data_IF_606668602046
#
_entry.id   IF_606668602046
#
_cell.length_a   1.000
_cell.length_b   1.000
_cell.length_c   1.000
_cell.angle_alpha   90.00
_cell.angle_beta   90.00
_cell.angle_gamma   90.00
#
_symmetry.space_group_name_H-M   'P 1'
#
loop_
_entity.id
_entity.type
_entity.pdbx_description
1 polymer ?
#
# COMPACT_ATOMS: atom_id res chain seq x y z
N UNK A 1 7.29 -10.58 2.18
CA UNK A 1 6.72 -10.32 0.79
C UNK A 1 5.65 -9.58 0.80
N UNK A 2 5.27 -8.53 0.30
CA UNK A 2 3.75 -8.21 0.42
C UNK A 2 2.75 -8.64 -0.81
N UNK A 3 1.37 -9.88 -0.48
CA UNK A 3 0.91 -9.91 -1.13
C UNK A 3 -0.48 -9.62 -1.50
N UNK A 4 -1.18 -9.10 -2.77
CA UNK A 4 -2.22 -8.65 -2.54
C UNK A 4 -3.58 -9.39 -2.96
N UNK A 5 -4.54 -9.75 -2.34
CA UNK A 5 -5.26 -11.18 -2.59
C UNK A 5 -6.73 -10.57 -3.06
N UNK A 6 -7.55 -10.49 -4.00
CA UNK A 6 -8.96 -10.51 -4.69
C UNK A 6 -9.76 -11.35 -4.01
N UNK A 7 -10.76 -10.84 -3.51
CA UNK A 7 -12.03 -12.13 -3.83
C UNK A 7 -12.94 -12.43 -5.15
N UNK A 8 -12.99 -14.01 -5.39
CA UNK A 8 -13.68 -13.25 -6.91
C UNK A 8 -13.86 -15.23 -7.11
N UNK A 9 -15.76 -15.39 -7.24
CA UNK A 9 -16.12 -16.49 -7.32
C UNK A 9 -15.76 -17.25 -6.03
N UNK A 10 -15.78 -16.74 -4.34
CA UNK A 10 -15.76 -17.11 -3.18
C UNK A 10 -14.17 -17.52 -3.02
N UNK A 11 -12.97 -17.15 -3.84
CA UNK A 11 -12.35 -17.41 -3.75
C UNK A 11 -11.15 -16.34 -3.69
N UNK A 12 -9.98 -16.64 -3.04
CA UNK A 12 -8.66 -15.73 -3.15
C UNK A 12 -8.00 -15.72 -4.12
N UNK A 13 -7.67 -15.27 -4.95
CA UNK A 13 -6.89 -14.85 -6.20
C UNK A 13 -5.68 -13.90 -5.92
N UNK A 14 -4.55 -13.92 -6.20
CA UNK A 14 -2.71 -13.39 -6.09
C UNK A 14 -3.47 -12.55 -7.19
N UNK A 15 -2.70 -11.20 -7.12
CA UNK A 15 -2.83 -10.16 -7.78
C UNK A 15 -2.07 -9.05 -7.01
N UNK A 16 -1.84 -8.16 -8.57
CA UNK A 16 -1.06 -7.19 -8.46
C UNK A 16 -1.24 -5.90 -8.22
N UNK A 17 -2.56 -5.66 -8.00
CA UNK A 17 -3.14 -4.67 -8.03
C UNK A 17 -4.27 -4.48 -6.62
N UNK A 18 -4.39 -3.38 -6.38
CA UNK A 18 -5.62 -3.37 -5.02
C UNK A 18 -6.58 -2.95 -5.64
N UNK A 19 -7.56 -3.50 -6.12
CA UNK A 19 -9.24 -3.02 -6.43
C UNK A 19 -9.67 -1.70 -5.62
N UNK A 20 -9.10 -1.29 -4.67
CA UNK A 20 -9.54 -0.74 -3.92
C UNK A 20 -8.74 1.08 -3.91
N UNK A 21 -7.62 0.62 -4.59
CA UNK A 21 -6.48 1.62 -4.67
C UNK A 21 -5.76 1.22 -6.34
N UNK A 22 -6.45 1.31 -7.54
CA UNK A 22 -5.94 1.03 -8.26
C UNK A 22 -4.91 2.31 -8.92
N UNK A 23 -4.32 1.30 -9.31
CA UNK A 23 -3.15 2.19 -9.85
C UNK A 23 -1.82 2.82 -9.14
N UNK A 24 -1.88 2.45 -7.76
CA UNK A 24 -0.87 3.02 -7.06
C UNK A 24 0.17 1.11 -6.75
N UNK A 25 1.04 1.30 -7.21
CA UNK A 25 2.40 0.13 -6.86
C UNK A 25 2.47 0.04 -5.64
N UNK A 26 1.44 -0.76 -4.82
CA UNK A 26 1.31 -0.70 -3.41
C UNK A 26 2.21 -1.95 -3.64
N UNK A 27 2.65 -2.73 -3.49
CA UNK A 27 3.82 -4.26 -3.80
C UNK A 27 5.18 -4.06 -3.49
N UNK A 28 5.67 -2.31 -4.02
CA UNK A 28 7.07 -1.82 -3.84
C UNK A 28 6.72 -0.55 -2.71
N UNK A 29 5.88 -0.05 -3.00
CA UNK A 29 6.07 1.21 -1.86
C UNK A 29 5.35 0.94 -0.13
N UNK A 30 4.67 -0.33 -0.32
CA UNK A 30 4.20 -0.49 1.75
C UNK A 30 5.47 -1.91 2.29
N UNK A 31 6.72 -1.86 1.59
CA UNK A 31 7.83 -2.52 2.18
C UNK A 31 8.39 -1.47 2.12
N UNK A 32 8.57 -0.15 1.68
CA UNK A 32 9.62 0.63 1.73
C UNK A 32 9.54 1.52 3.08
N UNK A 33 7.77 1.81 3.18
CA UNK A 33 7.62 2.39 4.59
C UNK A 33 7.75 1.67 5.54
N UNK A 34 7.31 0.22 5.24
CA UNK A 34 7.52 -0.65 6.43
C UNK A 34 9.18 -0.37 6.78
N UNK A 35 10.12 -0.40 6.00
CA UNK A 35 11.37 -0.20 6.30
C UNK A 35 12.00 1.14 6.98
N UNK A 36 11.03 2.05 6.52
CA UNK A 36 11.70 3.73 6.87
C UNK A 36 11.34 3.50 8.39
N UNK A 37 9.96 2.72 8.53
CA UNK A 37 9.51 2.70 9.92
C UNK A 37 9.96 2.52 11.19
N UNK A 38 11.00 1.79 10.59
CA UNK A 38 11.90 0.96 11.41
C UNK A 38 12.88 2.07 12.47
N UNK A 39 13.58 2.91 11.33
CA UNK A 39 14.85 4.26 11.66
C UNK A 39 13.63 5.16 11.98
N UNK A 40 13.03 5.90 11.20
CA UNK A 40 12.59 7.01 11.40
C UNK A 40 11.14 7.37 12.32
N UNK A 41 10.84 6.09 12.97
CA UNK A 41 9.61 5.60 13.72
C UNK A 41 8.16 5.61 13.07
N UNK A 42 7.31 4.77 13.41
CA UNK A 42 6.24 4.22 12.70
C UNK A 42 4.89 5.66 12.84
N UNK A 43 5.52 6.89 13.45
CA UNK A 43 4.28 7.69 13.77
C UNK A 43 4.78 8.80 12.37
N UNK A 44 5.73 9.20 12.60
CA UNK A 44 5.95 9.66 11.05
C UNK A 44 6.14 8.88 9.90
N UNK A 45 6.58 7.68 9.69
CA UNK A 45 6.32 7.38 8.31
C UNK A 45 4.80 6.97 8.22
N UNK A 46 3.79 6.58 8.98
CA UNK A 46 2.34 6.43 8.75
C UNK A 46 1.87 8.31 8.70
N UNK A 47 2.07 9.21 9.11
CA UNK A 47 1.71 10.35 8.39
C UNK A 47 2.30 10.58 6.82
N UNK A 48 3.52 10.65 6.61
CA UNK A 48 3.98 10.19 5.39
C UNK A 48 3.31 9.64 3.89
N UNK A 49 2.71 8.49 4.78
CA UNK A 49 2.30 7.35 3.67
C UNK A 49 0.71 8.10 3.66
N UNK A 50 0.33 8.33 4.96
CA UNK A 50 -1.28 9.15 4.77
C UNK A 50 -1.37 10.45 3.70
N UNK A 51 -0.34 11.18 3.40
CA UNK A 51 0.07 12.41 2.74
C UNK A 51 0.25 12.17 1.02
N UNK A 52 1.08 10.98 1.13
CA UNK A 52 1.15 10.29 -0.17
C UNK A 52 -0.53 10.26 -1.25
N UNK A 53 -0.56 9.49 -0.32
CA UNK A 53 -2.34 8.37 -1.07
C UNK A 53 -3.37 10.21 -0.89
N UNK A 54 -3.29 11.12 0.16
CA UNK A 54 -4.01 11.89 -0.46
C UNK A 54 -3.80 12.71 -1.94
N UNK A 55 -2.70 12.92 -1.71
CA UNK A 55 -1.67 13.73 -2.88
C UNK A 55 -2.19 12.75 -4.24
N UNK A 56 -2.14 11.69 -4.12
CA UNK A 56 -2.50 10.93 -5.11
C UNK A 56 -4.04 11.11 -5.65
N UNK A 57 -5.05 11.11 -4.87
CA UNK A 57 -6.80 11.05 -4.37
C UNK A 57 -6.92 12.20 -4.62
N UNK A 58 -6.14 13.71 -4.77
CA UNK A 58 -6.46 14.69 -5.46
C UNK A 58 -6.73 14.83 -6.64
N UNK A 59 -6.09 13.97 -7.30
CA UNK A 59 -5.65 14.09 -8.56
C UNK A 59 -6.74 13.54 -9.53
#
# INVERSE_FOLDING_TARGET
>A
MLKINLLQDGNYIESELSLSLPNLPLIEVIPQYLEQSKTAGRNAILKAFRSWIREYLSK
#
